data_IF_661044256582
#
_entry.id   IF_661044256582
#
_cell.length_a   1.000
_cell.length_b   1.000
_cell.length_c   1.000
_cell.angle_alpha   90.00
_cell.angle_beta   90.00
_cell.angle_gamma   90.00
#
_symmetry.space_group_name_H-M   'P 1'
#
loop_
_entity.id
_entity.type
_entity.pdbx_description
1 polymer ?
#
# COMPACT_ATOMS: atom_id res chain seq x y z
N UNK A 1 -1.69 4.07 4.27
CA UNK A 1 -0.70 4.52 3.31
C UNK A 1 -0.38 5.72 3.07
N UNK A 2 -1.57 6.64 2.63
CA UNK A 2 -0.75 7.92 2.37
C UNK A 2 -0.27 8.66 3.58
N UNK A 3 -0.58 8.53 4.94
CA UNK A 3 -0.41 8.99 6.05
C UNK A 3 0.88 8.25 6.52
N UNK A 4 1.62 7.34 5.86
CA UNK A 4 2.66 6.49 6.21
C UNK A 4 3.82 7.25 5.05
N UNK A 5 3.14 7.40 4.31
CA UNK A 5 4.15 8.20 2.69
C UNK A 5 4.43 9.42 3.24
N UNK A 6 3.37 10.46 3.46
CA UNK A 6 3.40 11.59 3.80
C UNK A 6 4.42 11.70 5.43
N UNK A 7 4.11 11.14 6.63
CA UNK A 7 4.75 11.48 7.84
C UNK A 7 7.01 10.81 7.25
N UNK A 8 6.91 9.88 6.32
CA UNK A 8 7.98 9.41 6.14
C UNK A 8 9.09 10.38 5.36
N UNK A 9 8.29 11.25 4.44
CA UNK A 9 8.30 12.38 3.64
C UNK A 9 8.84 13.55 3.76
N UNK A 10 8.71 13.87 5.71
CA UNK A 10 8.97 14.31 6.04
C UNK A 10 10.43 14.40 7.39
N UNK A 11 11.06 13.03 7.02
CA UNK A 11 11.84 12.68 7.78
C UNK A 11 13.26 13.06 7.61
N UNK A 12 14.29 13.39 8.48
CA UNK A 12 15.48 13.89 7.75
C UNK A 12 16.69 12.80 7.19
N UNK A 13 16.03 11.76 6.76
CA UNK A 13 17.13 10.80 6.17
C UNK A 13 16.15 9.62 5.12
N UNK A 14 17.18 8.91 4.75
CA UNK A 14 16.73 8.20 3.39
C UNK A 14 16.21 7.35 3.99
N UNK A 15 16.90 6.67 5.36
CA UNK A 15 16.96 5.14 5.90
C UNK A 15 15.33 5.61 6.77
N UNK A 16 15.08 6.67 6.85
CA UNK A 16 14.07 7.10 8.37
C UNK A 16 13.06 6.99 7.52
N UNK A 17 12.97 7.04 5.84
CA UNK A 17 11.48 7.45 4.97
C UNK A 17 11.62 6.28 4.59
N UNK A 18 12.51 5.22 4.05
CA UNK A 18 12.55 4.03 3.71
C UNK A 18 11.41 2.74 4.50
N UNK A 19 11.71 3.37 5.66
CA UNK A 19 11.23 2.39 6.85
C UNK A 19 9.80 2.95 7.10
N UNK A 20 9.30 4.01 6.90
CA UNK A 20 8.13 4.68 6.69
C UNK A 20 7.38 4.53 5.22
N UNK A 21 7.64 3.83 4.68
CA UNK A 21 7.57 3.51 2.63
C UNK A 21 7.49 1.81 3.06
N UNK A 22 8.14 1.32 3.89
CA UNK A 22 7.74 -0.18 4.20
C UNK A 22 6.67 -0.48 5.24
N UNK A 23 6.04 0.72 6.41
CA UNK A 23 4.67 0.48 6.77
C UNK A 23 3.68 0.61 5.79
N UNK A 24 3.92 1.59 5.01
CA UNK A 24 3.03 1.81 3.73
C UNK A 24 2.59 0.51 3.19
N UNK A 25 3.29 0.15 2.52
CA UNK A 25 3.51 -1.77 1.99
C UNK A 25 2.61 -2.07 2.59
N UNK A 26 3.22 -2.61 4.06
CA UNK A 26 2.20 -3.18 4.99
C UNK A 26 0.72 -2.95 5.32
N UNK A 27 0.78 -1.72 4.74
CA UNK A 27 -0.99 -1.13 5.03
C UNK A 27 -1.62 -1.50 3.92
N UNK A 28 -0.60 -1.79 2.67
CA UNK A 28 -1.72 -1.57 1.55
C UNK A 28 -2.11 -3.08 1.30
N UNK A 29 -0.84 -3.93 1.94
CA UNK A 29 -1.33 -5.47 1.66
C UNK A 29 -2.41 -5.99 2.67
N UNK A 30 -2.49 -5.15 3.82
CA UNK A 30 -3.73 -5.11 5.11
C UNK A 30 -4.83 -4.80 4.19
N UNK A 31 -5.08 -3.66 3.45
CA UNK A 31 -6.10 -3.74 3.01
C UNK A 31 -6.94 -4.89 1.80
N UNK A 32 -5.65 -4.89 0.50
CA UNK A 32 -5.83 -5.92 0.11
C UNK A 32 -6.53 -7.33 0.33
N UNK A 33 -5.79 -7.74 1.28
CA UNK A 33 -6.31 -8.88 2.15
C UNK A 33 -7.87 -8.83 3.11
N UNK A 34 -8.48 -7.43 3.04
CA UNK A 34 -9.55 -6.97 3.44
C UNK A 34 -10.33 -7.12 2.12
N UNK A 35 -10.42 -6.92 1.23
CA UNK A 35 -11.08 -6.68 0.50
C UNK A 35 -12.01 -8.34 -0.20
N UNK A 36 -10.79 -9.54 0.44
CA UNK A 36 -11.47 -10.84 0.07
C UNK A 36 -12.73 -11.12 1.25
N UNK A 37 -12.74 -10.12 2.26
CA UNK A 37 -13.27 -10.56 3.32
C UNK A 37 -14.65 -9.61 2.87
N UNK A 38 -14.28 -8.60 2.30
CA UNK A 38 -15.69 -7.69 1.46
C UNK A 38 -16.15 -8.42 0.60
N UNK A 39 -15.49 -9.44 -0.08
CA UNK A 39 -16.27 -9.61 -1.31
C UNK A 39 -17.18 -10.82 -0.84
N UNK A 40 -16.44 -11.71 0.35
CA UNK A 40 -16.98 -13.06 0.88
C UNK A 40 -18.62 -12.40 1.54
N UNK A 41 -18.63 -11.28 2.26
CA UNK A 41 -19.84 -10.91 2.85
C UNK A 41 -20.20 -10.08 1.84
N UNK A 42 -20.34 -10.16 0.60
CA UNK A 42 -21.47 -9.47 -0.50
C UNK A 42 -21.31 -7.75 -0.15
N UNK A 43 -20.28 -7.15 0.28
CA UNK A 43 -20.13 -5.71 0.11
C UNK A 43 -19.81 -4.99 -0.91
N UNK A 44 -18.55 -5.87 -1.46
CA UNK A 44 -18.27 -5.48 -3.42
C UNK A 44 -18.74 -6.56 -4.05
N UNK A 45 -18.78 -6.28 -5.61
CA UNK A 45 -19.08 -7.84 -6.22
C UNK A 45 -17.39 -7.88 -6.63
N UNK A 46 -17.18 -8.53 -7.17
CA UNK A 46 -16.22 -9.44 -8.20
C UNK A 46 -15.29 -8.14 -9.23
N UNK A 47 -16.14 -7.70 -10.00
CA UNK A 47 -15.19 -6.46 -10.68
C UNK A 47 -14.98 -5.12 -9.48
N UNK A 48 -15.33 -5.18 -8.55
CA UNK A 48 -14.99 -4.24 -7.82
C UNK A 48 -13.93 -4.81 -6.64
N UNK A 49 -13.89 -6.09 -6.08
CA UNK A 49 -12.89 -6.84 -5.82
C UNK A 49 -11.53 -6.44 -7.17
N UNK A 50 -11.83 -6.80 -8.02
CA UNK A 50 -10.51 -7.11 -9.06
C UNK A 50 -9.98 -5.96 -9.12
N UNK A 51 -10.59 -4.44 -9.43
CA UNK A 51 -10.35 -3.46 -9.79
C UNK A 51 -9.47 -2.98 -8.47
N UNK A 52 -10.00 -3.11 -7.36
CA UNK A 52 -9.33 -2.95 -6.01
C UNK A 52 -8.42 -3.60 -5.60
N UNK A 53 -8.47 -4.22 -5.62
CA UNK A 53 -7.37 -5.61 -5.78
C UNK A 53 -5.87 -5.07 -6.64
N UNK A 54 -6.01 -5.09 -7.97
CA UNK A 54 -4.98 -4.53 -8.88
C UNK A 54 -4.71 -3.15 -8.52
N UNK A 55 -5.40 -1.88 -8.36
CA UNK A 55 -4.99 -0.76 -7.53
C UNK A 55 -3.88 -1.00 -6.65
N UNK A 56 -4.09 -1.82 -5.74
CA UNK A 56 -3.87 -2.32 -4.48
C UNK A 56 -2.63 -2.93 -5.07
N UNK A 57 -1.81 -3.49 -5.75
CA UNK A 57 -0.86 -4.20 -6.28
C UNK A 57 -0.40 -2.98 -7.07
N UNK A 58 -0.69 -2.57 -7.46
CA UNK A 58 0.31 -1.14 -8.64
C UNK A 58 0.73 -0.29 -7.51
N UNK A 59 -0.08 -0.11 -6.15
CA UNK A 59 0.28 1.39 -5.61
C UNK A 59 1.50 0.48 -4.53
N UNK A 60 1.61 -1.08 -4.42
CA UNK A 60 2.77 -1.57 -3.33
C UNK A 60 4.06 -1.53 -4.19
N UNK A 61 4.06 -1.99 -5.29
CA UNK A 61 4.55 -2.01 -6.25
C UNK A 61 5.47 -0.89 -6.84
N UNK A 62 4.43 -0.02 -6.95
CA UNK A 62 5.20 1.85 -7.33
C UNK A 62 5.86 2.27 -5.89
N UNK A 63 5.48 1.68 -4.79
CA UNK A 63 6.15 2.14 -3.22
C UNK A 63 7.43 1.62 -3.50
N UNK A 64 7.64 0.00 -3.53
CA UNK A 64 8.53 -1.02 -3.85
C UNK A 64 9.87 -0.47 -4.45
N UNK A 65 9.22 0.08 -5.73
CA UNK A 65 10.20 1.06 -6.99
C UNK A 65 10.94 2.19 -6.08
N UNK A 66 9.83 2.93 -5.99
CA UNK A 66 10.80 4.09 -5.40
C UNK A 66 11.44 3.86 -3.66
N UNK A 67 11.58 3.25 -3.28
CA UNK A 67 12.22 2.18 -1.92
C UNK A 67 13.71 2.30 -2.61
N UNK A 68 13.37 1.58 -3.82
CA UNK A 68 14.98 0.87 -4.26
C UNK A 68 15.37 1.94 -4.43
N UNK A 69 15.18 3.31 -5.20
CA UNK A 69 15.70 4.35 -5.63
C UNK A 69 16.63 5.48 -4.10
N UNK A 70 16.08 5.38 -2.79
CA UNK A 70 16.08 5.78 -2.09
C UNK A 70 17.95 5.12 -1.49
N UNK A 71 19.16 5.50 -2.03
CA UNK A 71 20.33 5.15 -1.24
C UNK A 71 20.57 5.14 0.13
#
# INVERSE_FOLDING_TARGET
MSFNIAEGSGQGTSKAFDRYLGIAVGSTFEVVGGLFLALDRGYINENQHQQLYEEGEVLAKSINAFRKTLR
#
